data_IF_554583365936
#
_entry.id   IF_554583365936
#
_cell.length_a   1.000
_cell.length_b   1.000
_cell.length_c   1.000
_cell.angle_alpha   90.00
_cell.angle_beta   90.00
_cell.angle_gamma   90.00
#
_symmetry.space_group_name_H-M   'P 1'
#
loop_
_entity.id
_entity.type
_entity.pdbx_description
1 polymer ?
#
# COMPACT_ATOMS: atom_id res chain seq x y z
N UNK A 1 1.41 52.84 5.18
CA UNK A 1 1.39 51.89 4.55
C UNK A 1 1.64 50.65 5.58
N UNK A 2 0.27 49.92 6.13
CA UNK A 2 -0.21 48.71 6.72
C UNK A 2 -1.53 48.38 6.15
N UNK A 3 -1.82 47.23 5.69
CA UNK A 3 -3.37 47.01 6.36
C UNK A 3 -3.04 45.39 6.40
N UNK A 4 -2.92 44.54 7.67
CA UNK A 4 -2.89 43.63 7.87
C UNK A 4 -4.87 43.34 7.99
N UNK A 5 -4.68 42.55 6.87
CA UNK A 5 -6.43 41.96 7.21
C UNK A 5 -6.56 40.21 7.81
N UNK A 6 -7.26 40.48 8.92
CA UNK A 6 -8.38 39.06 10.00
C UNK A 6 -7.43 37.95 9.57
N UNK A 7 -6.83 37.29 10.74
CA UNK A 7 -6.51 35.56 10.87
C UNK A 7 -7.98 35.09 11.66
N UNK A 8 -9.20 35.97 12.61
CA UNK A 8 -9.34 35.87 13.57
C UNK A 8 -10.91 35.50 12.85
N UNK A 9 -11.61 35.81 11.75
CA UNK A 9 -12.90 36.08 11.92
C UNK A 9 -13.07 34.02 11.42
N UNK A 10 -12.61 33.89 10.10
CA UNK A 10 -12.42 32.49 9.59
C UNK A 10 -12.05 31.05 10.94
N UNK A 11 -11.58 31.01 12.23
CA UNK A 11 -11.40 30.34 13.37
C UNK A 11 -12.21 29.99 14.00
N UNK A 12 -13.18 31.85 13.87
CA UNK A 12 -14.30 31.38 15.22
C UNK A 12 -15.01 30.82 14.18
N UNK A 13 -15.71 31.00 13.33
CA UNK A 13 -16.68 30.25 12.62
C UNK A 13 -16.24 28.56 12.76
N UNK A 14 -15.32 28.72 11.83
CA UNK A 14 -14.60 27.11 12.47
C UNK A 14 -15.05 26.46 13.46
N UNK A 15 -14.82 27.34 14.66
CA UNK A 15 -14.95 26.62 15.95
C UNK A 15 -16.34 26.64 16.52
N UNK A 16 -17.57 27.59 15.77
CA UNK A 16 -18.84 27.69 15.98
C UNK A 16 -19.73 26.18 14.96
N UNK A 17 -18.85 26.13 14.11
CA UNK A 17 -19.17 25.04 13.37
C UNK A 17 -18.79 23.64 13.53
N UNK A 18 -17.72 23.53 14.46
CA UNK A 18 -17.38 22.43 15.04
C UNK A 18 -17.96 21.90 15.70
N UNK A 19 -18.67 22.58 16.89
CA UNK A 19 -19.47 22.75 17.74
C UNK A 19 -20.86 22.19 17.64
N UNK A 20 -21.23 22.16 16.18
CA UNK A 20 -22.89 21.77 15.59
C UNK A 20 -22.23 20.67 15.24
N UNK A 21 -20.91 20.25 14.24
CA UNK A 21 -20.83 18.54 13.90
C UNK A 21 -20.29 17.88 15.20
N UNK A 22 -20.16 18.30 16.54
CA UNK A 22 -20.15 17.57 17.20
C UNK A 22 -20.92 17.10 18.16
N UNK A 23 -22.42 17.56 17.71
CA UNK A 23 -24.05 17.38 18.02
C UNK A 23 -24.42 17.06 17.15
N UNK A 24 -23.83 16.76 16.28
CA UNK A 24 -24.21 15.49 15.06
C UNK A 24 -23.78 14.18 14.91
N UNK A 25 -22.80 14.14 15.99
CA UNK A 25 -22.36 12.62 15.95
C UNK A 25 -23.24 11.65 16.82
N UNK A 26 -23.14 10.54 16.22
CA UNK A 26 -24.04 9.51 17.04
C UNK A 26 -23.53 9.07 18.26
N UNK A 27 -25.01 8.67 19.08
CA UNK A 27 -24.09 8.34 20.36
C UNK A 27 -23.71 7.30 20.75
N UNK A 28 -22.47 7.17 21.73
CA UNK A 28 -21.41 6.37 21.98
C UNK A 28 -19.67 6.78 21.14
N UNK A 29 -19.78 7.48 20.21
CA UNK A 29 -18.80 8.39 19.48
C UNK A 29 -18.66 9.65 19.42
N UNK A 30 -17.71 10.13 19.61
CA UNK A 30 -17.91 11.68 19.83
C UNK A 30 -16.35 12.57 19.28
N UNK A 31 -16.46 13.49 18.80
CA UNK A 31 -15.12 14.52 17.97
C UNK A 31 -14.50 14.62 18.88
N UNK A 32 -13.12 14.46 18.76
CA UNK A 32 -12.02 15.40 19.59
C UNK A 32 -10.99 16.11 18.90
N UNK A 33 -10.55 17.19 19.15
CA UNK A 33 -9.43 17.96 18.31
C UNK A 33 -8.05 17.72 18.75
N UNK A 34 -7.30 17.04 18.19
CA UNK A 34 -6.15 17.38 18.77
C UNK A 34 -4.94 18.22 17.76
N UNK A 35 -4.52 19.16 18.16
CA UNK A 35 -3.89 20.06 17.06
C UNK A 35 -4.56 20.17 16.24
N UNK A 36 -4.14 20.00 14.92
CA UNK A 36 -4.75 20.46 13.50
C UNK A 36 -5.55 19.29 13.14
N UNK A 37 -5.62 18.16 13.66
CA UNK A 37 -6.09 16.62 13.38
C UNK A 37 -7.42 16.92 14.07
N UNK A 38 -8.55 15.99 14.09
CA UNK A 38 -9.73 15.52 14.28
C UNK A 38 -9.53 14.37 14.49
N UNK A 39 -10.40 13.54 15.56
CA UNK A 39 -10.17 12.04 16.33
C UNK A 39 -11.42 12.15 16.15
N UNK A 40 -11.41 10.43 16.02
CA UNK A 40 -12.92 9.86 17.08
C UNK A 40 -12.85 9.34 18.53
N UNK A 41 -13.74 9.36 19.39
CA UNK A 41 -13.44 9.26 20.82
C UNK A 41 -14.45 8.02 21.13
N UNK A 42 -14.39 7.06 21.18
CA UNK A 42 -15.34 5.86 21.19
C UNK A 42 -14.83 5.11 22.41
N UNK A 43 -15.26 3.80 22.66
CA UNK A 43 -14.91 2.56 23.28
C UNK A 43 -15.68 1.63 22.97
N UNK A 44 -14.79 0.31 23.35
CA UNK A 44 -14.66 -0.73 22.76
C UNK A 44 -15.11 -1.82 24.22
N UNK A 45 -15.88 -3.26 23.85
CA UNK A 45 -15.72 -4.01 24.87
C UNK A 45 -14.77 -4.60 25.98
N UNK A 46 -13.42 -4.37 25.14
CA UNK A 46 -12.19 -4.32 26.46
C UNK A 46 -11.70 -3.19 26.46
N UNK A 47 -11.72 -2.01 25.82
CA UNK A 47 -11.11 -1.04 25.91
C UNK A 47 -11.67 0.17 26.18
N UNK A 48 -11.38 0.99 27.40
CA UNK A 48 -12.08 1.94 27.81
C UNK A 48 -11.74 3.32 26.42
N UNK A 49 -12.86 4.15 27.18
CA UNK A 49 -12.92 5.18 25.70
C UNK A 49 -11.85 5.76 25.94
N UNK A 50 -10.97 5.91 24.44
CA UNK A 50 -10.21 6.51 24.31
C UNK A 50 -9.62 7.35 22.70
N UNK A 51 -9.16 7.79 22.54
CA UNK A 51 -8.96 8.69 21.18
C UNK A 51 -8.53 7.63 19.90
N UNK A 52 -8.73 7.91 19.02
CA UNK A 52 -8.15 6.84 17.93
C UNK A 52 -8.20 8.21 16.53
N UNK A 53 -7.36 7.93 15.66
CA UNK A 53 -7.11 8.52 14.26
C UNK A 53 -8.09 8.31 13.55
N UNK A 54 -8.49 9.43 12.71
CA UNK A 54 -9.31 9.01 11.41
C UNK A 54 -9.06 9.83 10.05
N UNK A 55 -8.15 10.08 10.12
CA UNK A 55 -6.87 10.55 9.29
C UNK A 55 -7.76 12.44 8.61
N UNK A 56 -8.77 12.89 9.27
CA UNK A 56 -9.21 14.14 9.01
C UNK A 56 -8.75 15.41 9.52
N UNK A 57 -8.53 16.53 8.84
CA UNK A 57 -8.35 17.93 9.53
C UNK A 57 -9.45 18.37 9.89
N UNK A 58 -8.95 19.40 10.64
CA UNK A 58 -9.44 20.18 11.16
C UNK A 58 -10.11 21.72 10.23
N UNK A 59 -10.66 21.54 9.44
CA UNK A 59 -11.55 22.29 8.12
C UNK A 59 -12.81 21.80 8.53
N UNK A 60 -14.07 22.39 7.18
CA UNK A 60 -15.23 21.76 7.42
C UNK A 60 -15.54 20.20 6.79
N UNK A 61 -14.96 20.63 5.23
CA UNK A 61 -14.62 19.09 5.09
C UNK A 61 -14.39 17.90 5.78
N UNK A 62 -13.29 18.19 6.75
CA UNK A 62 -12.35 17.30 7.83
C UNK A 62 -13.93 16.79 8.80
N UNK A 63 -14.27 18.24 8.60
CA UNK A 63 -15.33 17.87 10.10
C UNK A 63 -16.74 16.84 9.67
N UNK A 64 -17.06 17.45 8.34
CA UNK A 64 -17.94 16.58 7.49
C UNK A 64 -17.42 14.99 7.46
N UNK A 65 -16.49 14.82 7.10
CA UNK A 65 -15.84 13.21 6.83
C UNK A 65 -15.76 12.81 8.16
N UNK A 66 -15.57 13.55 9.00
CA UNK A 66 -15.07 13.09 10.84
C UNK A 66 -16.68 12.50 11.29
N UNK A 67 -17.35 13.40 11.09
CA UNK A 67 -19.14 12.88 11.11
C UNK A 67 -19.78 11.46 10.39
N UNK A 68 -19.12 11.62 9.52
CA UNK A 68 -19.39 10.34 8.18
C UNK A 68 -18.54 8.78 8.62
N UNK A 69 -17.47 9.11 9.12
CA UNK A 69 -16.47 8.36 9.66
C UNK A 69 -17.33 7.83 11.30
N UNK A 70 -17.82 8.90 12.00
CA UNK A 70 -18.11 8.76 13.16
C UNK A 70 -19.24 7.96 12.97
N UNK A 71 -20.49 7.86 12.36
CA UNK A 71 -21.89 6.90 12.21
C UNK A 71 -21.47 5.96 11.57
N UNK A 72 -20.24 5.54 10.93
CA UNK A 72 -19.83 4.13 10.51
C UNK A 72 -19.09 3.40 11.70
N UNK A 73 -18.24 4.01 12.61
CA UNK A 73 -18.08 3.45 13.75
C UNK A 73 -18.97 2.99 14.50
N UNK A 74 -20.04 3.87 14.82
CA UNK A 74 -20.90 3.55 15.66
C UNK A 74 -21.85 2.40 15.46
N UNK A 75 -22.02 3.00 13.86
CA UNK A 75 -22.80 1.51 13.50
C UNK A 75 -21.84 -0.24 13.81
N UNK A 76 -20.79 -0.08 12.98
CA UNK A 76 -19.60 -0.88 13.08
C UNK A 76 -19.66 -1.17 15.11
N UNK A 77 -19.59 -0.80 15.69
CA UNK A 77 -19.75 -0.89 17.61
C UNK A 77 -21.04 -1.97 17.87
N UNK A 78 -22.13 -1.62 17.06
CA UNK A 78 -23.24 -2.04 17.08
C UNK A 78 -23.55 -3.72 16.80
N UNK A 79 -23.05 -3.64 16.22
CA UNK A 79 -22.74 -5.17 14.94
C UNK A 79 -21.23 -5.80 15.21
N UNK A 80 -20.92 -5.69 16.57
CA UNK A 80 -19.81 -6.02 17.00
C UNK A 80 -19.69 -7.33 17.09
N UNK A 81 -19.35 -8.43 15.96
CA UNK A 81 -18.65 -9.70 16.62
C UNK A 81 -17.62 -10.21 17.32
N UNK A 82 -16.49 -9.92 16.91
CA UNK A 82 -15.28 -9.46 16.73
C UNK A 82 -14.30 -8.45 17.22
N UNK A 83 -13.74 -8.09 18.11
CA UNK A 83 -12.57 -6.52 18.49
C UNK A 83 -12.10 -6.98 17.07
N UNK A 84 -11.00 -8.25 16.92
CA UNK A 84 -10.07 -8.03 15.96
C UNK A 84 -10.33 -7.14 14.36
N UNK A 85 -11.52 -7.64 13.95
CA UNK A 85 -12.59 -8.00 12.69
C UNK A 85 -12.85 -6.31 12.64
N UNK A 86 -12.87 -5.77 13.89
CA UNK A 86 -13.45 -4.32 14.29
C UNK A 86 -12.44 -3.46 13.72
N UNK A 87 -11.16 -3.96 14.36
CA UNK A 87 -9.75 -3.39 14.48
C UNK A 87 -8.81 -3.14 12.65
N UNK A 88 -8.63 -4.48 12.43
CA UNK A 88 -8.82 -4.40 10.57
C UNK A 88 -9.58 -3.80 9.94
N UNK A 89 -11.24 -3.59 10.04
CA UNK A 89 -11.75 -3.10 9.46
C UNK A 89 -11.64 -1.19 9.94
N UNK A 90 -11.21 -1.10 11.08
CA UNK A 90 -11.27 0.49 11.39
C UNK A 90 -9.56 0.59 10.67
N UNK A 91 -8.94 0.54 10.55
CA UNK A 91 -7.58 0.61 9.88
C UNK A 91 -7.63 0.72 8.70
N UNK A 92 -8.51 0.15 7.56
CA UNK A 92 -8.50 0.13 6.29
C UNK A 92 -9.94 1.10 6.15
N UNK A 93 -10.25 1.10 6.41
CA UNK A 93 -12.01 2.23 6.04
C UNK A 93 -11.72 3.53 6.82
N UNK A 94 -11.10 3.68 8.12
CA UNK A 94 -11.58 5.03 8.62
C UNK A 94 -10.26 5.41 8.94
N UNK A 95 -9.04 5.09 9.07
CA UNK A 95 -7.82 5.70 9.00
C UNK A 95 -7.44 6.46 8.01
N UNK A 96 -8.38 5.23 6.99
CA UNK A 96 -7.64 5.05 5.48
C UNK A 96 -5.95 5.00 5.45
N UNK A 97 -5.03 4.37 6.39
CA UNK A 97 -3.43 3.87 6.43
C UNK A 97 -3.30 3.73 5.48
N UNK A 98 -2.68 4.51 4.17
CA UNK A 98 -2.53 3.85 2.78
C UNK A 98 -1.72 2.84 3.20
N UNK A 99 -1.91 1.58 2.92
CA UNK A 99 -2.05 0.46 2.27
C UNK A 99 -0.94 1.04 1.62
N UNK A 100 0.53 1.12 1.64
CA UNK A 100 1.56 0.91 0.98
C UNK A 100 1.72 -0.23 0.89
N UNK A 101 1.40 -1.16 0.41
CA UNK A 101 1.24 -2.16 -0.32
C UNK A 101 3.00 -3.10 -0.90
N UNK A 102 3.63 -3.60 -0.28
CA UNK A 102 4.78 -3.42 -0.04
C UNK A 102 4.64 -4.28 -1.95
N UNK A 103 4.62 -3.53 -2.55
CA UNK A 103 4.77 -4.27 -4.07
C UNK A 103 5.88 -4.56 -4.53
N UNK A 104 7.18 -4.64 -3.79
CA UNK A 104 8.00 -5.44 -4.00
C UNK A 104 7.64 -7.02 -4.32
N UNK A 105 8.34 -7.21 -5.56
CA UNK A 105 8.02 -8.30 -6.19
C UNK A 105 9.35 -9.27 -5.45
N UNK A 106 9.10 -10.25 -5.39
CA UNK A 106 9.99 -11.62 -5.37
C UNK A 106 11.01 -12.04 -6.69
N UNK A 107 12.00 -12.39 -6.43
CA UNK A 107 12.65 -13.17 -7.44
C UNK A 107 11.94 -14.09 -8.18
N UNK A 108 11.45 -14.53 -7.73
CA UNK A 108 10.06 -15.55 -8.52
C UNK A 108 9.25 -15.26 -9.63
N UNK A 109 7.98 -14.28 -8.88
CA UNK A 109 7.26 -13.06 -9.41
C UNK A 109 7.85 -12.55 -10.36
N UNK A 110 8.57 -12.44 -10.43
CA UNK A 110 9.78 -11.40 -11.61
C UNK A 110 10.22 -12.37 -12.89
N UNK A 111 10.93 -13.49 -12.49
CA UNK A 111 11.07 -14.39 -13.06
C UNK A 111 9.89 -14.46 -14.01
N UNK A 112 8.74 -14.87 -13.18
CA UNK A 112 7.49 -15.52 -14.01
C UNK A 112 6.89 -14.50 -15.14
N UNK A 113 7.10 -12.98 -14.74
CA UNK A 113 6.91 -11.46 -15.33
C UNK A 113 7.84 -11.82 -16.74
N UNK A 114 8.97 -11.94 -16.76
CA UNK A 114 10.10 -12.51 -17.95
C UNK A 114 9.88 -13.32 -18.83
N UNK A 115 9.26 -14.44 -18.24
CA UNK A 115 8.95 -15.87 -18.34
C UNK A 115 8.01 -15.99 -19.36
N UNK A 116 6.61 -15.24 -18.96
CA UNK A 116 5.29 -14.87 -19.87
C UNK A 116 5.92 -14.10 -21.19
N UNK A 117 6.37 -12.85 -20.78
CA UNK A 117 7.32 -11.97 -22.12
C UNK A 117 7.56 -12.69 -23.34
N UNK A 118 8.95 -13.42 -22.61
CA UNK A 118 9.85 -14.24 -23.59
C UNK A 118 8.72 -15.27 -24.22
N UNK A 119 8.11 -15.93 -24.23
CA UNK A 119 6.65 -16.80 -24.81
C UNK A 119 5.51 -15.81 -25.63
N UNK A 120 5.36 -14.77 -25.19
CA UNK A 120 4.67 -14.16 -26.03
C UNK A 120 5.07 -13.03 -27.12
N UNK A 121 6.67 -13.05 -26.81
CA UNK A 121 7.01 -12.52 -27.73
C UNK A 121 7.59 -13.17 -28.72
N UNK A 122 7.16 -12.60 -30.25
CA UNK A 122 7.85 -13.54 -31.91
C UNK A 122 9.56 -14.03 -31.20
N UNK A 123 9.53 -15.11 -32.12
CA UNK A 123 11.27 -15.43 -32.18
C UNK A 123 11.54 -14.45 -33.19
N UNK A 124 13.30 -14.22 -33.33
CA UNK A 124 13.75 -13.66 -34.26
C UNK A 124 13.57 -13.60 -35.61
N UNK A 125 12.83 -14.67 -36.33
CA UNK A 125 12.37 -15.43 -37.41
C UNK A 125 10.90 -14.74 -37.38
N UNK A 126 10.16 -13.85 -36.75
CA UNK A 126 8.79 -13.75 -36.30
C UNK A 126 7.96 -14.65 -36.29
N UNK A 127 8.41 -15.94 -36.61
CA UNK A 127 7.23 -17.15 -35.64
C UNK A 127 6.83 -17.27 -34.01
N UNK A 128 5.84 -17.44 -33.56
CA UNK A 128 5.15 -17.72 -32.65
C UNK A 128 6.30 -18.47 -31.76
N UNK A 129 6.38 -18.09 -30.32
CA UNK A 129 7.24 -19.24 -29.43
C UNK A 129 6.17 -20.30 -28.87
N UNK A 130 6.83 -21.51 -29.12
CA UNK A 130 5.83 -22.77 -28.38
C UNK A 130 6.93 -23.23 -26.78
N UNK A 131 6.22 -23.34 -26.18
CA UNK A 131 6.65 -23.96 -24.61
C UNK A 131 7.12 -25.19 -24.56
N UNK A 132 6.67 -26.53 -25.91
CA UNK A 132 6.73 -27.83 -26.36
C UNK A 132 7.84 -27.60 -27.44
N UNK A 133 8.30 -26.53 -27.83
CA UNK A 133 9.78 -26.65 -28.61
C UNK A 133 10.82 -27.17 -28.10
N UNK A 134 11.72 -28.02 -28.64
CA UNK A 134 12.93 -28.09 -27.68
C UNK A 134 14.05 -26.71 -27.86
N UNK A 135 13.94 -26.27 -29.51
CA UNK A 135 14.64 -25.45 -29.69
C UNK A 135 14.46 -23.99 -28.96
N UNK A 136 12.73 -23.94 -28.68
CA UNK A 136 12.69 -22.54 -27.99
C UNK A 136 12.76 -22.47 -26.37
N UNK A 137 12.70 -23.62 -25.84
CA UNK A 137 13.01 -23.77 -24.78
C UNK A 137 14.75 -24.01 -24.45
N UNK A 138 15.72 -24.38 -25.35
CA UNK A 138 16.80 -24.37 -25.14
C UNK A 138 17.38 -22.90 -25.48
N UNK A 139 16.67 -22.04 -26.30
CA UNK A 139 16.67 -20.42 -25.93
C UNK A 139 16.48 -19.51 -25.25
N UNK A 140 15.33 -20.24 -24.23
CA UNK A 140 15.06 -19.53 -22.93
C UNK A 140 15.80 -19.79 -22.09
N UNK A 141 16.73 -21.15 -21.93
CA UNK A 141 16.99 -21.73 -20.55
C UNK A 141 18.39 -21.07 -20.92
N UNK A 142 19.54 -20.76 -21.87
CA UNK A 142 20.37 -20.48 -22.56
C UNK A 142 20.38 -18.75 -22.04
N UNK A 143 18.99 -18.29 -22.38
CA UNK A 143 19.59 -16.94 -22.21
C UNK A 143 19.09 -16.16 -20.87
N UNK A 144 18.20 -17.40 -19.95
CA UNK A 144 17.38 -16.81 -18.65
C UNK A 144 17.33 -17.76 -17.71
N UNK A 145 17.17 -19.25 -17.70
CA UNK A 145 17.04 -20.19 -17.15
C UNK A 145 18.30 -20.79 -16.32
N UNK A 146 19.63 -20.44 -17.18
CA UNK A 146 20.90 -20.66 -16.55
C UNK A 146 21.35 -19.83 -15.46
N UNK A 147 20.92 -18.41 -15.40
CA UNK A 147 21.14 -17.13 -14.63
C UNK A 147 20.18 -17.42 -13.24
N UNK A 148 18.94 -17.70 -13.77
CA UNK A 148 17.32 -17.10 -12.90
C UNK A 148 17.62 -18.60 -11.77
N UNK A 149 18.29 -19.82 -11.98
CA UNK A 149 18.41 -21.11 -11.27
C UNK A 149 18.78 -20.77 -10.11
N UNK A 150 20.25 -19.92 -9.90
CA UNK A 150 20.92 -19.76 -8.93
C UNK A 150 20.82 -17.99 -7.89
N UNK A 151 19.17 -17.31 -8.53
CA UNK A 151 18.50 -16.62 -7.75
C UNK A 151 17.45 -17.26 -6.71
N UNK A 152 17.72 -16.31 -5.46
CA UNK A 152 16.75 -16.79 -4.13
C UNK A 152 15.27 -16.68 -5.01
N UNK A 153 14.71 -17.75 -5.06
CA UNK A 153 12.95 -17.54 -5.58
C UNK A 153 12.06 -16.70 -4.83
N UNK A 154 12.20 -17.47 -3.38
CA UNK A 154 11.25 -16.52 -2.23
C UNK A 154 12.01 -14.88 -1.75
N UNK A 155 13.01 -14.79 -2.38
CA UNK A 155 13.32 -13.28 -1.51
C UNK A 155 12.56 -12.30 -3.01
N UNK A 156 12.83 -11.25 -2.12
CA UNK A 156 12.56 -10.01 -2.67
C UNK A 156 13.70 -9.74 -3.22
N UNK A 157 13.01 -8.80 -4.44
CA UNK A 157 14.56 -8.59 -6.00
C UNK A 157 15.32 -7.61 -5.10
N UNK A 158 16.38 -7.75 -4.90
CA UNK A 158 17.79 -6.67 -4.94
C UNK A 158 18.98 -6.92 -5.47
N UNK A 159 19.63 -5.75 -5.66
CA UNK A 159 20.78 -5.31 -6.47
C UNK A 159 21.95 -7.09 -6.22
N UNK A 160 21.77 -6.89 -5.13
CA UNK A 160 22.92 -7.70 -3.86
C UNK A 160 22.89 -9.26 -4.63
N UNK A 161 22.09 -9.69 -4.26
CA UNK A 161 21.68 -11.22 -4.60
C UNK A 161 21.92 -11.34 -5.88
N UNK A 162 21.87 -10.15 -6.97
CA UNK A 162 21.61 -10.63 -8.36
C UNK A 162 23.78 -10.39 -8.88
N UNK A 163 23.95 -9.60 -8.45
CA UNK A 163 25.26 -8.99 -8.15
C UNK A 163 26.13 -10.40 -7.40
N UNK A 164 25.99 -11.06 -6.67
CA UNK A 164 26.59 -11.90 -6.04
C UNK A 164 26.39 -13.23 -6.95
N UNK A 165 25.63 -13.10 -7.92
CA UNK A 165 25.67 -14.70 -9.06
C UNK A 165 26.13 -14.27 -10.08
N UNK A 166 26.08 -12.81 -10.59
CA UNK A 166 27.29 -12.74 -11.39
C UNK A 166 28.46 -12.83 -10.96
N UNK A 167 29.02 -12.49 -10.21
CA UNK A 167 30.18 -12.28 -9.63
C UNK A 167 31.23 -13.86 -9.66
N UNK A 168 30.17 -15.11 -9.15
CA UNK A 168 30.68 -15.93 -9.23
C UNK A 168 30.61 -16.53 -10.72
N UNK A 169 30.16 -16.07 -11.87
CA UNK A 169 30.55 -16.47 -12.97
C UNK A 169 31.79 -15.87 -13.62
N UNK A 170 32.64 -16.48 -14.23
CA UNK A 170 34.00 -15.99 -14.40
C UNK A 170 34.00 -14.96 -15.68
N UNK A 171 34.48 -13.77 -15.11
CA UNK A 171 34.78 -13.28 -16.48
C UNK A 171 35.21 -13.60 -17.74
N UNK A 172 34.85 -13.07 -18.72
CA UNK A 172 35.14 -13.07 -20.18
C UNK A 172 34.39 -15.09 -20.40
N UNK A 173 33.66 -15.49 -19.48
CA UNK A 173 33.06 -16.58 -20.56
C UNK A 173 31.79 -16.33 -20.73
N UNK A 174 30.70 -17.46 -21.63
CA UNK A 174 29.71 -17.00 -22.51
C UNK A 174 28.68 -16.98 -20.97
N UNK A 175 28.91 -18.15 -20.24
CA UNK A 175 27.89 -17.94 -18.63
C UNK A 175 28.15 -15.81 -18.17
N UNK A 176 29.05 -15.68 -17.80
CA UNK A 176 28.90 -14.18 -18.00
C UNK A 176 28.47 -13.20 -18.58
N UNK A 177 28.52 -13.67 -20.43
CA UNK A 177 27.98 -12.47 -21.01
C UNK A 177 26.10 -12.89 -20.87
N UNK A 178 25.98 -14.13 -20.53
CA UNK A 178 24.36 -14.05 -20.29
C UNK A 178 23.99 -13.70 -19.14
N UNK A 179 24.86 -14.03 -18.24
CA UNK A 179 24.06 -13.20 -16.83
C UNK A 179 24.53 -11.65 -17.22
N UNK A 180 24.87 -10.83 -17.35
CA UNK A 180 24.60 -9.39 -17.55
C UNK A 180 24.23 -9.08 -18.23
N UNK A 181 23.66 -9.68 -19.32
CA UNK A 181 22.50 -9.72 -20.13
C UNK A 181 21.00 -10.10 -20.14
N UNK A 182 20.78 -10.36 -19.12
CA UNK A 182 19.77 -11.29 -18.29
C UNK A 182 18.88 -10.14 -17.69
#
# INVERSE_FOLDING_TARGET
MSKDYNHEIGYETLLKDWEVYKKQTPRGVTLVKGGGSIYLQFKTPNKPRSKYQCNCTFSIDGMIDAVRKASRVAEALKNLESEVNFWDWYDKEIKQDSQLKDDRLTFGEAIAKVEDDFWDRPSRTKRKRDKSSPSDQSSWYRTYGCFYQHLPEYKTVNLADIQKVIDKQKRGTRNYKYAVSA
#
